data_IF_322845935281
#
_entry.id   IF_322845935281
#
_cell.length_a   1.000
_cell.length_b   1.000
_cell.length_c   1.000
_cell.angle_alpha   90.00
_cell.angle_beta   90.00
_cell.angle_gamma   90.00
#
_symmetry.space_group_name_H-M   'P 1'
#
loop_
_entity.id
_entity.type
_entity.pdbx_description
1 polymer ?
#
# COMPACT_ATOMS: atom_id res chain seq x y z
N UNK A 1 -20.13 -4.14 17.26
CA UNK A 1 -20.30 -5.77 17.09
C UNK A 1 -21.44 -5.95 15.96
N UNK A 2 -22.21 -5.22 15.49
CA UNK A 2 -22.84 -5.40 14.02
C UNK A 2 -21.84 -4.77 12.77
N UNK A 3 -20.82 -4.35 12.93
CA UNK A 3 -19.89 -3.94 12.27
C UNK A 3 -18.89 -4.36 11.55
N UNK A 4 -18.27 -5.58 12.50
CA UNK A 4 -17.22 -6.77 12.32
C UNK A 4 -18.45 -7.83 11.69
N UNK A 5 -18.96 -8.04 11.80
CA UNK A 5 -19.58 -9.50 11.24
C UNK A 5 -20.01 -8.81 9.68
N UNK A 6 -20.88 -7.70 9.26
CA UNK A 6 -21.17 -7.52 8.31
C UNK A 6 -19.77 -7.09 7.43
N UNK A 7 -18.64 -6.75 8.05
CA UNK A 7 -17.58 -6.53 7.08
C UNK A 7 -16.63 -8.06 6.88
N UNK A 8 -16.78 -9.20 7.66
CA UNK A 8 -16.47 -9.97 7.57
C UNK A 8 -17.41 -10.95 6.14
N UNK A 9 -18.48 -10.95 6.28
CA UNK A 9 -19.24 -11.20 5.52
C UNK A 9 -19.34 -10.64 4.06
N UNK A 10 -18.98 -9.26 4.23
CA UNK A 10 -18.53 -8.85 2.50
C UNK A 10 -17.26 -9.17 1.82
N UNK A 11 -16.24 -9.13 2.99
CA UNK A 11 -14.64 -9.92 3.00
C UNK A 11 -14.64 -11.19 2.24
N UNK A 12 -15.74 -12.06 2.39
CA UNK A 12 -15.40 -13.52 2.43
C UNK A 12 -16.22 -13.58 1.48
N UNK A 13 -17.47 -12.97 0.87
CA UNK A 13 -18.15 -12.91 -0.33
C UNK A 13 -17.30 -13.12 -1.67
N UNK A 14 -16.45 -12.70 -2.01
CA UNK A 14 -15.28 -12.27 -2.97
C UNK A 14 -14.62 -13.38 -3.13
N UNK A 15 -14.83 -14.52 -1.45
CA UNK A 15 -13.80 -15.88 -1.63
C UNK A 15 -14.86 -17.26 -1.88
N UNK A 16 -16.29 -17.16 -1.84
CA UNK A 16 -17.15 -18.10 -2.26
C UNK A 16 -16.91 -18.81 -3.48
N UNK A 17 -16.54 -18.16 -4.57
CA UNK A 17 -15.76 -18.81 -6.03
C UNK A 17 -14.93 -19.85 -5.60
N UNK A 18 -13.63 -19.61 -4.90
CA UNK A 18 -12.60 -20.26 -4.14
C UNK A 18 -13.26 -21.38 -3.78
N UNK A 19 -13.74 -20.96 -2.48
CA UNK A 19 -14.38 -21.61 -1.61
C UNK A 19 -15.41 -21.40 -0.86
N UNK A 20 -16.62 -22.28 -1.06
CA UNK A 20 -17.82 -22.03 -0.22
C UNK A 20 -17.46 -22.40 1.03
N UNK A 21 -16.93 -22.92 1.76
CA UNK A 21 -16.43 -22.63 3.37
C UNK A 21 -15.57 -21.79 3.96
N UNK A 22 -14.81 -20.49 2.99
CA UNK A 22 -14.42 -19.47 3.48
C UNK A 22 -15.01 -18.80 4.29
N UNK A 23 -15.96 -18.49 4.70
CA UNK A 23 -16.29 -17.20 5.50
C UNK A 23 -16.43 -18.40 6.65
N UNK A 24 -16.57 -19.69 6.85
CA UNK A 24 -16.55 -20.24 8.36
C UNK A 24 -15.07 -20.55 8.73
N UNK A 25 -13.89 -20.17 8.26
CA UNK A 25 -12.54 -19.94 8.08
C UNK A 25 -12.44 -18.66 8.42
N UNK A 26 -12.73 -18.28 8.53
CA UNK A 26 -12.49 -16.63 8.86
C UNK A 26 -12.46 -16.21 10.92
N UNK A 27 -11.27 -16.00 11.38
CA UNK A 27 -10.91 -15.98 12.40
C UNK A 27 -11.12 -14.30 12.40
N UNK A 28 -10.27 -13.49 12.33
CA UNK A 28 -10.39 -11.89 12.46
C UNK A 28 -10.32 -11.33 11.25
N UNK A 29 -10.92 -10.73 11.17
CA UNK A 29 -10.70 -9.54 9.51
C UNK A 29 -10.23 -8.42 9.76
N UNK A 30 -8.79 -7.77 9.70
CA UNK A 30 -8.44 -5.79 9.46
C UNK A 30 -8.45 -5.59 7.93
N UNK A 31 -8.78 -4.61 7.91
CA UNK A 31 -8.33 -4.07 6.52
C UNK A 31 -8.19 -2.63 6.87
N UNK A 32 -6.95 -2.01 6.48
CA UNK A 32 -6.36 -1.19 6.29
C UNK A 32 -5.91 -0.35 5.30
N UNK A 33 -6.74 1.06 4.90
CA UNK A 33 -6.29 1.86 3.88
C UNK A 33 -5.60 2.63 4.16
N UNK A 34 -4.07 2.26 3.71
CA UNK A 34 -2.74 3.10 3.52
C UNK A 34 -3.00 4.63 3.03
N UNK A 35 -3.83 5.11 2.30
CA UNK A 35 -4.28 6.53 1.99
C UNK A 35 -4.81 7.42 3.02
N UNK A 36 -5.23 6.59 4.16
CA UNK A 36 -5.98 7.20 5.21
C UNK A 36 -5.09 7.25 6.43
N UNK A 37 -3.72 6.66 6.41
CA UNK A 37 -2.72 6.35 7.12
C UNK A 37 -1.98 8.06 7.11
N UNK A 38 -1.98 8.07 8.82
CA UNK A 38 -1.57 10.12 8.65
C UNK A 38 0.07 10.04 8.69
N UNK A 39 1.02 8.67 8.78
CA UNK A 39 2.15 8.81 8.44
C UNK A 39 2.70 8.54 7.57
N UNK A 40 1.47 7.22 6.47
CA UNK A 40 2.38 6.86 5.01
C UNK A 40 1.50 7.80 4.16
N UNK A 41 0.46 8.11 4.29
CA UNK A 41 -0.27 9.06 3.59
C UNK A 41 -0.49 8.38 2.09
N UNK A 42 -0.45 7.10 2.24
CA UNK A 42 -0.40 6.28 0.63
C UNK A 42 0.55 4.89 0.79
N UNK A 43 0.44 4.20 -0.08
CA UNK A 43 1.08 2.38 0.03
C UNK A 43 2.21 2.91 -0.73
N UNK A 44 2.78 3.03 -1.46
CA UNK A 44 4.06 3.34 -2.06
C UNK A 44 4.06 4.46 -3.20
N UNK A 45 5.37 4.48 -3.56
CA UNK A 45 5.24 5.08 -4.67
C UNK A 45 5.23 4.98 -6.21
N UNK A 46 4.90 6.00 -6.93
CA UNK A 46 4.22 5.61 -8.34
C UNK A 46 4.28 6.53 -9.12
N UNK A 47 5.33 6.87 -9.79
CA UNK A 47 5.51 7.77 -10.90
C UNK A 47 4.70 7.41 -12.09
N UNK A 48 4.19 8.82 -12.44
CA UNK A 48 3.27 8.76 -13.52
C UNK A 48 4.28 8.99 -14.76
N UNK A 49 3.70 8.48 -16.17
CA UNK A 49 4.53 8.65 -17.24
C UNK A 49 5.57 9.76 -17.55
N UNK A 50 6.57 9.54 -17.51
CA UNK A 50 7.62 10.96 -17.85
C UNK A 50 7.96 11.50 -16.05
N UNK A 51 7.42 10.88 -15.45
CA UNK A 51 7.84 11.59 -13.92
C UNK A 51 9.04 10.53 -13.38
N UNK A 52 9.07 9.29 -13.65
CA UNK A 52 10.79 9.04 -13.49
C UNK A 52 11.48 9.35 -14.11
N UNK A 53 11.78 9.97 -15.25
CA UNK A 53 13.04 10.70 -16.12
C UNK A 53 13.24 12.24 -15.71
N UNK A 54 12.09 12.88 -15.47
CA UNK A 54 12.06 14.45 -14.85
C UNK A 54 12.16 14.81 -13.33
N UNK A 55 11.40 14.07 -12.37
CA UNK A 55 11.43 14.48 -11.36
C UNK A 55 12.31 13.22 -10.32
N UNK A 56 12.55 11.97 -10.51
CA UNK A 56 13.32 11.75 -9.83
C UNK A 56 14.76 12.00 -9.42
N UNK A 57 15.55 12.30 -10.68
CA UNK A 57 17.05 12.61 -10.92
C UNK A 57 16.84 14.39 -10.12
N UNK A 58 15.89 14.96 -10.07
CA UNK A 58 16.00 15.98 -8.75
C UNK A 58 16.07 15.51 -7.35
N UNK A 59 15.09 14.77 -6.94
CA UNK A 59 14.71 14.19 -5.90
C UNK A 59 15.85 13.45 -5.35
N UNK A 60 16.70 12.85 -5.93
CA UNK A 60 17.54 12.26 -6.01
C UNK A 60 19.14 13.14 -5.33
N UNK A 61 19.06 14.55 -5.56
CA UNK A 61 20.11 15.42 -5.06
C UNK A 61 20.17 16.12 -4.23
N UNK A 62 21.08 16.16 -3.12
CA UNK A 62 21.29 16.70 -1.91
C UNK A 62 21.17 17.57 -1.74
N UNK A 63 20.69 18.57 -0.86
CA UNK A 63 20.54 19.83 -0.15
C UNK A 63 21.22 20.47 0.53
N UNK A 64 22.06 20.59 0.36
CA UNK A 64 23.55 21.25 1.37
C UNK A 64 23.99 19.77 2.03
N UNK A 65 23.83 20.17 3.50
CA UNK A 65 24.26 18.55 4.04
C UNK A 65 22.85 17.51 4.19
N UNK A 66 21.53 17.67 3.89
CA UNK A 66 20.24 17.03 4.05
C UNK A 66 20.62 16.14 2.57
N UNK A 67 20.29 14.73 2.77
CA UNK A 67 20.27 13.62 1.73
C UNK A 67 18.98 13.52 1.61
N UNK A 68 18.34 13.03 1.07
CA UNK A 68 16.87 11.99 0.96
C UNK A 68 16.70 10.93 0.36
N UNK A 69 16.29 9.93 1.23
CA UNK A 69 16.10 8.31 1.05
C UNK A 69 14.96 8.07 1.15
N UNK A 70 14.61 6.60 0.51
CA UNK A 70 13.04 6.03 1.03
C UNK A 70 12.93 5.28 -0.58
N UNK A 71 12.25 4.08 -0.73
CA UNK A 71 12.05 3.55 -1.62
C UNK A 71 11.34 4.53 -3.18
N UNK A 72 10.40 6.05 -2.88
CA UNK A 72 10.36 6.32 -3.73
C UNK A 72 11.94 6.92 -4.49
N UNK A 73 12.44 6.74 -4.35
CA UNK A 73 14.22 6.93 -4.86
C UNK A 73 15.07 5.94 -5.30
N UNK A 74 14.39 5.13 -5.29
CA UNK A 74 14.74 3.21 -5.65
C UNK A 74 14.48 3.02 -7.08
N UNK A 75 15.25 2.31 -7.85
CA UNK A 75 14.78 1.33 -8.74
C UNK A 75 13.52 0.59 -8.62
N UNK A 76 13.10 0.16 -7.42
CA UNK A 76 12.40 -0.84 -6.84
C UNK A 76 11.60 -0.09 -6.08
N UNK A 77 10.48 0.48 -6.43
CA UNK A 77 9.20 1.23 -5.67
C UNK A 77 8.28 -0.15 -5.61
N UNK A 78 7.95 0.28 -4.07
CA UNK A 78 7.01 -0.45 -3.82
C UNK A 78 7.66 -1.81 -2.65
N UNK A 79 9.20 -1.64 -2.97
CA UNK A 79 9.19 -2.77 -2.40
C UNK A 79 10.85 -2.63 -1.01
N UNK A 80 11.00 -3.56 -0.44
CA UNK A 80 11.71 -3.10 0.96
C UNK A 80 13.79 -2.68 0.74
N UNK A 81 14.39 -3.46 -0.71
CA UNK A 81 15.17 -3.09 -1.27
C UNK A 81 15.93 -2.00 -1.24
N UNK A 82 14.59 -0.85 -1.51
CA UNK A 82 14.98 0.45 -2.39
C UNK A 82 16.14 0.53 -2.85
#
# INVERSE_FOLDING_TARGET
AQNAQRRSEIITQDLLPLNEHAPKFALNIQSVAWQRDVYTQGAYAFYRPGQWFKLRPILQQPHGKVLFAGEHLADWQGFMEG
#
